data_IF_413608478766
#
_entry.id   IF_413608478766
#
_cell.length_a   1.000
_cell.length_b   1.000
_cell.length_c   1.000
_cell.angle_alpha   90.00
_cell.angle_beta   90.00
_cell.angle_gamma   90.00
#
_symmetry.space_group_name_H-M   'P 1'
#
loop_
_entity.id
_entity.type
_entity.pdbx_description
1 polymer ?
#
# COMPACT_ATOMS: atom_id res chain seq x y z
N UNK A 1 -7.44 -3.34 -37.82
CA UNK A 1 -8.06 -4.69 -37.11
C UNK A 1 -8.91 -4.14 -35.83
N UNK A 2 -9.88 -4.25 -35.26
CA UNK A 2 -10.11 -3.82 -33.45
C UNK A 2 -10.03 -4.52 -33.17
N UNK A 3 -9.15 -4.76 -32.42
CA UNK A 3 -8.26 -5.32 -31.38
C UNK A 3 -9.53 -5.56 -30.21
N UNK A 4 -10.58 -6.65 -29.50
CA UNK A 4 -11.75 -6.35 -28.69
C UNK A 4 -10.88 -6.14 -27.34
N UNK A 5 -11.49 -5.26 -26.91
CA UNK A 5 -11.32 -4.79 -25.90
C UNK A 5 -11.94 -5.59 -24.83
N UNK A 6 -11.13 -6.18 -23.85
CA UNK A 6 -11.97 -6.73 -22.37
C UNK A 6 -12.70 -5.32 -22.06
N UNK A 7 -13.80 -5.40 -21.52
CA UNK A 7 -14.56 -4.40 -20.85
C UNK A 7 -15.45 -4.67 -20.06
N UNK A 8 -15.64 -4.45 -18.98
CA UNK A 8 -17.37 -4.33 -18.00
C UNK A 8 -17.18 -5.72 -17.77
N UNK A 9 -16.31 -6.41 -16.75
CA UNK A 9 -16.35 -7.29 -16.36
C UNK A 9 -16.44 -7.85 -14.70
N UNK A 10 -17.35 -8.31 -14.33
CA UNK A 10 -17.75 -8.52 -12.73
C UNK A 10 -16.92 -10.03 -12.18
N UNK A 11 -16.19 -10.62 -11.49
CA UNK A 11 -15.98 -11.44 -10.95
C UNK A 11 -16.60 -11.05 -9.62
N UNK A 12 -17.70 -12.03 -9.03
CA UNK A 12 -18.29 -11.88 -7.76
C UNK A 12 -18.23 -13.35 -6.66
N UNK A 13 -18.47 -13.38 -5.60
CA UNK A 13 -19.25 -14.39 -4.48
C UNK A 13 -18.65 -15.91 -5.30
N UNK A 14 -17.39 -15.65 -5.23
CA UNK A 14 -16.71 -17.42 -5.68
C UNK A 14 -15.34 -17.37 -4.63
N UNK A 15 -15.47 -18.70 -4.69
CA UNK A 15 -14.15 -19.42 -4.03
C UNK A 15 -12.55 -19.81 -4.87
N UNK A 16 -11.82 -19.15 -5.14
CA UNK A 16 -10.53 -19.59 -6.06
C UNK A 16 -9.83 -20.25 -5.20
N UNK A 17 -9.33 -21.77 -5.63
CA UNK A 17 -8.28 -22.08 -4.79
C UNK A 17 -7.73 -22.87 -5.61
N UNK A 18 -6.35 -23.56 -4.59
CA UNK A 18 -5.06 -24.45 -4.93
C UNK A 18 -4.45 -24.39 -6.64
N UNK A 19 -4.26 -22.66 -6.95
CA UNK A 19 -3.63 -22.16 -7.76
C UNK A 19 -2.08 -22.57 -8.13
N UNK A 20 -1.54 -23.14 -9.19
CA UNK A 20 -0.08 -22.76 -9.20
C UNK A 20 0.78 -21.75 -9.65
N UNK A 21 -0.40 -21.08 -9.46
CA UNK A 21 0.21 -19.62 -10.33
C UNK A 21 -0.74 -18.60 -9.57
N UNK A 22 -1.50 -17.42 -10.65
CA UNK A 22 -2.60 -16.71 -9.62
C UNK A 22 -3.80 -16.80 -9.95
N UNK A 23 -4.59 -16.47 -8.75
CA UNK A 23 -5.58 -17.16 -8.62
C UNK A 23 -6.79 -16.84 -9.91
N UNK A 24 -6.36 -14.97 -9.51
CA UNK A 24 -7.11 -14.14 -10.24
C UNK A 24 -6.32 -13.39 -11.28
N UNK A 25 -6.26 -13.01 -12.44
CA UNK A 25 -5.49 -12.22 -13.06
C UNK A 25 -6.20 -11.48 -14.24
N UNK A 26 -6.29 -9.90 -13.90
CA UNK A 26 -6.29 -9.25 -15.03
C UNK A 26 -5.73 -8.47 -15.93
N UNK A 27 -5.48 -9.20 -17.68
CA UNK A 27 -4.10 -8.76 -18.17
C UNK A 27 -4.56 -7.16 -18.30
N UNK A 28 -3.51 -6.69 -19.34
CA UNK A 28 -2.98 -5.12 -20.23
C UNK A 28 -4.48 -5.18 -20.81
N UNK A 29 -4.38 -3.56 -20.94
CA UNK A 29 -5.61 -2.63 -21.75
C UNK A 29 -7.03 -3.22 -21.18
N UNK A 30 -7.47 -3.97 -19.78
CA UNK A 30 -8.79 -4.03 -19.75
C UNK A 30 -9.43 -2.93 -19.10
N UNK A 31 -10.52 -3.13 -18.68
CA UNK A 31 -11.25 -2.20 -18.58
C UNK A 31 -12.47 -2.35 -17.48
N UNK A 32 -13.14 -1.46 -16.70
CA UNK A 32 -13.89 -1.15 -16.00
C UNK A 32 -13.90 -2.71 -15.20
N UNK A 33 -13.10 -3.07 -14.55
CA UNK A 33 -12.96 -4.80 -13.94
C UNK A 33 -13.69 -4.60 -12.16
N UNK A 34 -14.51 -5.17 -11.70
CA UNK A 34 -14.94 -5.28 -10.78
C UNK A 34 -14.44 -7.03 -10.37
N UNK A 35 -13.83 -7.07 -9.07
CA UNK A 35 -13.33 -7.85 -8.46
C UNK A 35 -14.26 -8.08 -7.20
N UNK A 36 -14.99 -8.59 -7.08
CA UNK A 36 -16.16 -8.67 -5.43
C UNK A 36 -16.39 -9.28 -4.97
N UNK A 37 -15.81 -9.34 -3.48
CA UNK A 37 -16.41 -10.96 -2.50
C UNK A 37 -16.45 -12.04 -3.12
N UNK A 38 -14.62 -12.08 -3.25
CA UNK A 38 -14.32 -13.44 -3.81
C UNK A 38 -13.42 -13.93 -2.61
N UNK A 39 -13.20 -15.24 -2.25
CA UNK A 39 -12.26 -15.75 -1.37
C UNK A 39 -11.09 -16.44 -2.17
N UNK A 40 -9.68 -16.28 -1.70
CA UNK A 40 -8.66 -16.78 -2.35
C UNK A 40 -8.00 -17.67 -1.00
N UNK A 41 -7.41 -19.02 -1.49
CA UNK A 41 -6.66 -20.10 -0.76
C UNK A 41 -5.87 -20.61 -1.62
N UNK A 42 -4.57 -20.56 -1.05
CA UNK A 42 -3.53 -22.03 -1.54
C UNK A 42 -3.12 -21.57 -2.69
N UNK A 43 -1.99 -20.38 -2.84
CA UNK A 43 -1.87 -19.84 -4.67
C UNK A 43 -0.53 -19.94 -4.25
N UNK A 44 0.21 -20.28 -5.01
CA UNK A 44 1.75 -19.57 -5.35
C UNK A 44 2.22 -18.45 -5.82
N UNK A 45 1.57 -17.57 -6.38
CA UNK A 45 2.12 -16.36 -7.08
C UNK A 45 1.28 -15.53 -6.42
N UNK A 46 0.05 -14.98 -6.53
CA UNK A 46 -0.74 -13.74 -5.80
C UNK A 46 -2.23 -14.43 -5.76
N UNK A 47 -2.88 -13.93 -4.78
CA UNK A 47 -4.03 -14.04 -4.65
C UNK A 47 -5.14 -13.52 -5.98
N UNK A 48 -5.15 -12.44 -6.04
CA UNK A 48 -5.62 -11.63 -7.19
C UNK A 48 -4.20 -10.28 -7.91
N UNK A 49 -4.24 -10.73 -9.07
CA UNK A 49 -3.22 -9.88 -9.87
C UNK A 49 -3.93 -9.42 -11.04
N UNK A 50 -3.45 -7.91 -11.04
CA UNK A 50 -4.10 -6.89 -11.35
C UNK A 50 -2.26 -6.17 -12.60
N UNK A 51 -2.86 -6.59 -13.99
CA UNK A 51 -2.07 -5.56 -15.04
C UNK A 51 -2.62 -4.93 -15.47
N UNK A 52 -1.95 -3.90 -15.97
CA UNK A 52 -2.44 -2.71 -16.93
C UNK A 52 -1.17 -1.95 -17.54
N UNK A 53 -1.74 -1.14 -18.54
CA UNK A 53 -1.18 -0.04 -19.16
C UNK A 53 -2.14 1.22 -19.76
N UNK A 54 -1.21 2.19 -20.33
CA UNK A 54 -1.84 3.25 -20.75
C UNK A 54 -3.29 3.22 -21.39
N UNK A 55 -3.81 1.85 -21.76
CA UNK A 55 -4.89 1.92 -22.24
C UNK A 55 -6.45 1.05 -21.28
N UNK A 56 -5.53 -0.04 -20.30
CA UNK A 56 -6.18 -0.24 -18.66
C UNK A 56 -6.73 1.01 -17.65
N UNK A 57 -8.05 0.60 -17.39
CA UNK A 57 -8.56 1.71 -16.17
C UNK A 57 -9.91 0.95 -15.64
N UNK A 58 -10.08 1.30 -14.39
CA UNK A 58 -11.32 1.48 -13.82
C UNK A 58 -11.40 0.10 -13.18
N UNK A 59 -10.01 -0.22 -12.32
CA UNK A 59 -10.60 -1.46 -11.59
C UNK A 59 -10.95 -1.12 -10.31
N UNK A 60 -11.34 -1.87 -9.91
CA UNK A 60 -12.25 -2.26 -8.49
C UNK A 60 -12.21 -3.91 -7.54
N UNK A 61 -11.39 -3.63 -6.90
CA UNK A 61 -11.37 -4.65 -5.51
C UNK A 61 -12.24 -4.74 -4.28
N UNK A 62 -13.25 -5.10 -3.91
CA UNK A 62 -13.65 -4.97 -2.85
C UNK A 62 -14.36 -6.37 -2.17
N UNK A 63 -14.46 -6.08 -0.73
CA UNK A 63 -14.78 -7.35 -0.08
C UNK A 63 -14.06 -8.40 -0.31
N UNK A 64 -12.82 -8.69 -0.87
CA UNK A 64 -12.32 -10.13 -1.22
C UNK A 64 -11.62 -10.01 0.10
N UNK A 65 -11.23 -11.82 0.11
CA UNK A 65 -10.85 -12.31 1.38
C UNK A 65 -9.15 -12.89 0.95
N UNK A 66 -8.68 -13.26 1.69
CA UNK A 66 -7.28 -14.50 1.73
C UNK A 66 -7.87 -15.16 3.09
N UNK A 67 -7.81 -16.60 2.22
CA UNK A 67 -8.35 -17.50 3.71
C UNK A 67 -6.98 -18.21 4.44
N UNK A 68 -7.30 -19.13 5.20
CA UNK A 68 -6.18 -19.35 5.54
C UNK A 68 -5.54 -20.13 4.78
N UNK A 69 -4.31 -21.10 5.05
CA UNK A 69 -3.64 -21.39 3.81
C UNK A 69 -2.96 -22.65 4.75
N UNK A 70 -3.06 -23.77 3.68
CA UNK A 70 -2.73 -24.82 4.15
C UNK A 70 -1.31 -25.69 3.06
N UNK A 71 -1.20 -24.66 2.71
CA UNK A 71 0.37 -24.41 1.91
C UNK A 71 0.61 -23.15 1.94
N UNK A 72 1.52 -22.32 2.43
CA UNK A 72 2.38 -21.44 2.47
C UNK A 72 2.09 -20.61 0.92
N UNK A 73 1.18 -19.16 1.10
CA UNK A 73 1.66 -18.42 -0.09
C UNK A 73 2.71 -18.06 -0.60
N UNK A 74 3.46 -18.08 -1.25
CA UNK A 74 4.53 -17.26 -2.29
C UNK A 74 4.26 -15.75 -2.17
N UNK A 75 3.69 -15.50 -2.50
CA UNK A 75 3.37 -14.04 -2.97
C UNK A 75 2.30 -12.62 -1.98
N UNK A 76 2.01 -12.43 -2.77
CA UNK A 76 0.95 -11.35 -2.33
C UNK A 76 -0.83 -11.45 -2.15
N UNK A 77 -1.31 -11.06 -1.21
CA UNK A 77 -3.01 -10.98 -1.67
C UNK A 77 -3.46 -10.81 -2.78
N UNK A 78 -3.39 -9.10 -2.93
CA UNK A 78 -3.52 -8.02 -4.20
C UNK A 78 -2.17 -7.56 -4.71
N UNK A 79 -2.28 -7.93 -6.00
CA UNK A 79 -0.53 -7.68 -6.51
C UNK A 79 -1.19 -6.21 -8.01
N UNK A 80 -0.71 -4.99 -7.98
CA UNK A 80 -0.64 -4.19 -9.36
C UNK A 80 0.15 -4.47 -9.77
N UNK A 81 1.23 -4.81 -10.71
CA UNK A 81 2.03 -4.86 -11.16
C UNK A 81 2.22 -4.64 -12.70
N UNK A 82 3.46 -4.02 -13.25
CA UNK A 82 3.21 -3.79 -14.76
C UNK A 82 2.40 -2.93 -15.47
N UNK A 83 1.87 -2.07 -14.22
CA UNK A 83 0.65 -1.18 -14.41
C UNK A 83 1.62 0.10 -14.69
N UNK A 84 2.06 0.47 -15.70
CA UNK A 84 2.63 1.96 -15.69
C UNK A 84 1.33 2.17 -16.97
N UNK A 85 1.21 3.20 -16.40
CA UNK A 85 -0.32 4.40 -17.57
C UNK A 85 -1.42 3.47 -16.49
N UNK A 86 -1.79 2.56 -15.91
CA UNK A 86 -3.25 2.41 -15.52
C UNK A 86 -3.65 3.49 -14.65
N UNK A 87 -5.13 3.80 -14.61
CA UNK A 87 -5.38 4.83 -14.26
C UNK A 87 -6.69 4.23 -13.49
N UNK A 88 -6.69 4.78 -12.32
CA UNK A 88 -8.18 4.52 -11.63
C UNK A 88 -8.23 2.94 -11.01
N UNK A 89 -7.43 3.06 -9.86
CA UNK A 89 -7.53 1.63 -9.22
C UNK A 89 -8.05 1.98 -7.33
N UNK A 90 -9.23 0.85 -7.27
CA UNK A 90 -9.52 1.10 -6.04
C UNK A 90 -9.49 -0.11 -5.19
N UNK A 91 -8.75 -0.34 -4.32
CA UNK A 91 -8.99 -1.86 -3.41
C UNK A 91 -9.14 -1.55 -2.23
N UNK A 92 -10.95 -1.86 -2.02
CA UNK A 92 -11.19 -1.20 -0.43
C UNK A 92 -11.88 -2.73 0.41
N UNK A 93 -11.62 -2.21 1.09
CA UNK A 93 -12.84 -3.38 2.29
C UNK A 93 -12.20 -5.24 2.38
N UNK A 94 -10.91 -5.08 2.08
CA UNK A 94 -10.62 -6.62 1.91
C UNK A 94 -9.48 -7.02 3.34
N UNK A 95 -10.12 -8.19 3.28
CA UNK A 95 -9.05 -8.90 4.21
C UNK A 95 -8.34 -9.82 3.77
N UNK A 96 -6.59 -8.92 3.76
CA UNK A 96 -5.40 -10.04 3.13
C UNK A 96 -4.93 -10.36 4.46
N UNK A 97 -4.57 -11.73 4.72
CA UNK A 97 -3.47 -12.83 5.27
C UNK A 97 -1.94 -12.26 4.71
N UNK A 98 -1.61 -11.76 3.36
CA UNK A 98 -0.49 -11.10 2.56
C UNK A 98 -0.23 -9.68 2.53
N UNK A 99 0.81 -9.80 1.97
CA UNK A 99 0.64 -7.65 1.20
C UNK A 99 -0.45 -7.83 0.34
N UNK A 100 -0.54 -6.00 0.14
CA UNK A 100 -1.28 -5.56 -0.99
C UNK A 100 0.25 -4.62 -1.36
N UNK A 101 0.77 -5.15 -2.65
CA UNK A 101 1.87 -4.37 -4.03
C UNK A 101 0.82 -3.88 -4.32
N UNK A 102 1.00 -2.88 -4.98
CA UNK A 102 0.36 -1.85 -5.81
C UNK A 102 1.35 -0.61 -6.34
N UNK A 103 1.64 -0.76 -7.65
CA UNK A 103 2.59 0.08 -8.20
C UNK A 103 2.30 0.99 -10.05
N UNK A 104 2.46 2.00 -9.91
CA UNK A 104 2.37 2.74 -11.58
C UNK A 104 1.42 2.85 -11.91
N UNK A 105 0.29 3.60 -11.04
CA UNK A 105 -0.87 3.93 -11.82
C UNK A 105 -1.44 4.95 -11.19
N UNK A 106 -1.70 5.76 -11.91
CA UNK A 106 -2.60 7.10 -11.81
C UNK A 106 -3.93 7.23 -10.54
N UNK A 107 -4.16 8.01 -9.82
CA UNK A 107 -5.39 7.52 -9.09
C UNK A 107 -6.05 6.57 -8.61
N UNK A 108 -4.43 5.94 -7.76
CA UNK A 108 -5.00 4.23 -6.95
C UNK A 108 -5.70 5.02 -5.60
N UNK A 109 -5.76 4.36 -5.02
CA UNK A 109 -6.87 4.35 -3.59
C UNK A 109 -6.74 2.75 -3.08
N UNK A 110 -6.11 2.78 -1.68
CA UNK A 110 -6.56 1.76 -1.28
C UNK A 110 -6.63 2.30 0.29
N UNK A 111 -8.06 1.56 0.76
CA UNK A 111 -8.49 2.44 1.90
C UNK A 111 -9.48 0.61 2.60
N UNK A 112 -9.55 1.19 3.90
CA UNK A 112 -10.34 0.14 4.61
C UNK A 112 -10.03 -0.77 4.21
N UNK A 113 -9.05 -1.48 4.58
CA UNK A 113 -8.78 -2.53 4.17
C UNK A 113 -7.74 -3.39 5.57
N UNK A 114 -8.04 -4.82 6.11
CA UNK A 114 -7.17 -5.34 6.86
C UNK A 114 -5.97 -6.26 6.54
N UNK A 115 -5.14 -5.87 6.63
CA UNK A 115 -3.73 -6.57 6.21
C UNK A 115 -2.85 -7.08 6.92
N UNK A 116 -2.39 -7.77 6.85
CA UNK A 116 -1.07 -9.23 7.74
C UNK A 116 -0.12 -9.51 6.79
N UNK A 117 0.71 -8.17 6.91
CA UNK A 117 1.74 -8.09 5.52
C UNK A 117 2.52 -6.73 5.74
N UNK A 118 2.90 -6.23 4.37
CA UNK A 118 2.79 -4.52 4.42
C UNK A 118 2.02 -4.07 2.94
N UNK A 119 1.58 -2.94 3.36
CA UNK A 119 1.07 -1.80 1.42
C UNK A 119 2.75 -1.54 1.16
N UNK A 120 2.37 -1.64 -0.17
CA UNK A 120 4.07 -1.00 -0.74
C UNK A 120 3.41 -0.54 -2.27
N UNK A 121 4.15 0.35 -2.99
CA UNK A 121 3.99 1.23 -3.99
C UNK A 121 4.98 1.61 -4.64
N UNK A 122 4.98 1.92 -5.74
CA UNK A 122 6.21 2.77 -6.63
C UNK A 122 5.63 3.34 -8.17
N UNK A 123 5.74 4.32 -8.15
CA UNK A 123 5.69 5.71 -9.36
C UNK A 123 3.92 5.83 -9.40
N UNK A 124 3.07 5.79 -8.20
CA UNK A 124 1.92 6.29 -8.26
C UNK A 124 1.54 7.55 -8.03
N UNK A 125 0.82 8.24 -9.03
CA UNK A 125 0.11 9.70 -9.03
C UNK A 125 -1.16 9.64 -8.22
N UNK A 126 -1.37 10.74 -7.67
CA UNK A 126 -2.92 10.81 -7.09
C UNK A 126 -3.23 9.95 -6.35
N UNK A 127 -1.98 9.11 -5.13
CA UNK A 127 -2.43 7.85 -4.62
C UNK A 127 -3.16 8.25 -3.00
N UNK A 128 -4.01 7.59 -2.72
CA UNK A 128 -4.71 7.72 -1.28
C UNK A 128 -4.52 6.42 -0.90
N UNK A 129 -3.83 6.30 0.26
CA UNK A 129 -3.92 4.86 1.38
C UNK A 129 -4.57 5.51 3.03
N UNK A 130 -5.55 5.31 2.83
CA UNK A 130 -6.55 5.66 4.10
C UNK A 130 -7.38 4.56 4.73
N UNK A 131 -7.20 4.95 5.97
CA UNK A 131 -8.24 4.09 6.94
C UNK A 131 -7.56 2.43 7.12
N UNK A 132 -6.43 2.07 6.46
CA UNK A 132 -6.41 0.68 6.49
C UNK A 132 -5.81 0.22 8.32
N UNK A 133 -5.96 -1.08 8.28
CA UNK A 133 -5.29 -1.37 9.60
C UNK A 133 -4.49 -2.31 9.20
N UNK A 134 -3.24 -2.39 9.19
CA UNK A 134 -2.08 -2.91 8.95
C UNK A 134 -1.21 -3.93 9.84
N UNK A 135 -0.97 -4.98 9.68
CA UNK A 135 -0.14 -5.87 10.81
C UNK A 135 0.87 -5.79 9.94
N UNK A 136 2.43 -6.33 10.73
CA UNK A 136 3.38 -6.19 9.84
C UNK A 136 3.75 -7.66 10.12
N UNK A 137 3.74 -8.84 9.43
CA UNK A 137 4.35 -9.76 9.14
C UNK A 137 5.87 -10.34 10.39
N UNK A 138 5.32 -11.69 11.05
CA UNK A 138 6.67 -11.72 11.78
C UNK A 138 8.03 -12.12 11.08
N UNK A 139 8.70 -11.57 11.22
CA UNK A 139 10.00 -11.58 11.10
C UNK A 139 10.38 -10.75 9.54
N UNK A 140 9.81 -10.29 9.59
CA UNK A 140 9.89 -9.22 8.31
C UNK A 140 10.61 -8.15 8.95
N UNK A 141 11.63 -7.15 8.04
CA UNK A 141 12.33 -6.42 8.44
C UNK A 141 11.65 -4.79 7.60
N UNK A 142 11.30 -5.55 6.27
CA UNK A 142 11.01 -4.07 5.40
C UNK A 142 9.67 -3.15 6.41
N UNK A 143 9.65 -1.83 5.83
CA UNK A 143 8.87 -1.45 6.12
C UNK A 143 7.00 -1.86 5.66
N UNK A 144 5.88 -1.53 6.83
CA UNK A 144 4.86 -2.27 6.77
C UNK A 144 3.84 -0.95 5.58
N UNK A 145 4.40 0.37 5.56
CA UNK A 145 4.02 1.42 4.11
C UNK A 145 5.17 1.35 3.63
N UNK A 146 5.15 1.29 2.39
CA UNK A 146 6.35 1.82 1.89
C UNK A 146 6.09 2.53 0.49
N UNK A 147 6.40 3.61 -0.24
CA UNK A 147 6.18 4.14 -1.30
C UNK A 147 7.32 4.53 -2.12
N UNK A 148 7.55 4.74 -3.32
CA UNK A 148 8.71 4.98 -3.88
C UNK A 148 8.08 5.90 -5.09
N UNK A 149 9.18 7.11 -5.20
CA UNK A 149 8.63 7.63 -6.53
C UNK A 149 7.46 8.05 -6.75
N UNK A 150 6.47 8.47 -6.17
CA UNK A 150 5.20 8.92 -6.11
C UNK A 150 5.14 10.56 -5.68
N UNK A 151 3.86 11.09 -6.87
CA UNK A 151 3.40 12.33 -7.15
C UNK A 151 1.97 12.15 -6.23
N UNK A 152 1.76 13.31 -5.44
CA UNK A 152 0.52 14.12 -4.97
C UNK A 152 0.06 12.29 -3.83
N UNK A 153 0.97 11.53 -3.26
CA UNK A 153 0.70 10.33 -2.20
C UNK A 153 -0.03 11.21 -0.90
N UNK A 154 -1.48 10.56 -0.44
CA UNK A 154 -1.72 11.08 0.71
C UNK A 154 -2.28 9.51 1.50
N UNK A 155 -0.92 9.47 2.61
CA UNK A 155 -1.03 8.68 3.57
C UNK A 155 -1.84 8.80 4.91
N UNK A 156 -3.06 8.03 4.94
CA UNK A 156 -4.06 8.95 6.09
C UNK A 156 -4.57 8.46 6.68
N UNK A 157 -5.27 8.70 8.38
CA UNK A 157 -5.89 7.63 9.07
C UNK A 157 -5.44 6.58 9.04
N UNK A 158 -4.86 5.51 8.95
CA UNK A 158 -3.98 4.45 8.80
C UNK A 158 -3.39 3.69 10.57
N UNK A 159 -3.96 2.37 11.15
CA UNK A 159 -3.78 1.84 11.68
C UNK A 159 -2.10 0.89 11.91
N UNK A 160 -1.13 1.35 12.01
CA UNK A 160 0.09 0.57 11.55
C UNK A 160 0.74 -0.04 13.09
N UNK A 161 1.01 -1.42 13.03
CA UNK A 161 1.41 -2.18 13.89
C UNK A 161 2.75 -3.30 13.98
N UNK A 162 3.57 -3.23 14.57
CA UNK A 162 4.58 -3.62 14.46
C UNK A 162 5.40 -3.96 15.71
N UNK A 163 5.44 -5.47 15.87
CA UNK A 163 6.71 -5.76 17.20
C UNK A 163 8.01 -6.05 17.18
N UNK A 164 8.56 -5.40 15.98
CA UNK A 164 9.65 -5.75 15.24
C UNK A 164 10.10 -4.40 15.81
N UNK A 165 12.24 -4.75 16.48
CA UNK A 165 12.13 -3.20 16.54
C UNK A 165 13.10 -2.58 15.39
N UNK A 166 13.59 -3.46 14.80
CA UNK A 166 14.02 -3.24 13.62
C UNK A 166 13.43 -2.93 12.51
N UNK A 167 12.04 -2.83 12.53
CA UNK A 167 11.06 -2.54 11.40
C UNK A 167 10.77 -1.09 11.46
N UNK A 168 10.35 -0.36 9.95
CA UNK A 168 9.97 0.90 9.80
C UNK A 168 8.42 0.96 9.90
N UNK A 169 8.03 1.49 10.19
CA UNK A 169 6.28 1.90 10.33
C UNK A 169 6.17 2.23 8.65
N UNK A 170 6.19 3.95 8.28
CA UNK A 170 5.87 4.45 7.31
C UNK A 170 7.08 4.35 6.33
N UNK A 171 7.52 4.44 5.09
CA UNK A 171 8.59 4.41 4.29
C UNK A 171 8.26 5.11 3.47
N UNK A 172 8.50 6.31 2.95
CA UNK A 172 8.33 7.15 1.48
C UNK A 172 9.99 7.52 1.23
N UNK A 173 10.32 7.11 -0.37
CA UNK A 173 11.81 8.04 -0.53
C UNK A 173 11.09 8.20 -2.45
N UNK A 174 12.33 8.58 -2.55
CA UNK A 174 12.41 9.03 -3.91
C UNK A 174 14.38 9.40 -4.13
N UNK A 175 14.13 9.95 -4.54
CA UNK A 175 15.96 10.83 -5.33
C UNK A 175 16.53 9.90 -4.11
N UNK A 176 16.91 9.00 -5.15
CA UNK A 176 18.34 8.43 -5.12
C UNK A 176 19.21 8.37 -5.72
N UNK A 177 20.39 7.88 -5.33
CA UNK A 177 22.01 7.55 -6.44
C UNK A 177 21.38 7.19 -8.24
N UNK A 178 20.35 6.32 -8.11
CA UNK A 178 20.06 5.68 -9.53
C UNK A 178 18.68 6.21 -10.43
N UNK A 179 18.20 7.62 -9.54
CA UNK A 179 16.62 7.65 -10.25
C UNK A 179 17.19 8.91 -9.09
N UNK A 180 16.66 10.02 -10.07
CA UNK A 180 17.50 11.64 -8.89
C UNK A 180 15.63 12.56 -8.66
N UNK A 181 14.71 11.13 -9.79
CA UNK A 181 13.16 12.31 -8.99
C UNK A 181 12.69 11.86 -7.46
N UNK A 182 12.64 13.07 -7.06
CA UNK A 182 11.92 12.55 -5.45
C UNK A 182 10.58 12.58 -5.50
N UNK A 183 10.12 11.80 -4.55
CA UNK A 183 8.55 11.43 -4.14
C UNK A 183 8.53 12.92 -3.90
N UNK A 184 7.08 13.60 -4.89
CA UNK A 184 6.13 14.97 -4.58
C UNK A 184 5.15 15.02 -4.02
N UNK A 185 4.66 16.52 -3.39
CA UNK A 185 3.46 16.37 -2.59
C UNK A 185 3.01 15.07 -1.87
N UNK A 186 4.19 14.93 -0.84
CA UNK A 186 3.66 13.46 0.40
C UNK A 186 2.88 14.22 1.12
N UNK A 187 1.51 13.63 1.70
CA UNK A 187 1.33 14.19 3.15
C UNK A 187 1.25 12.82 3.71
N UNK A 188 1.21 12.53 4.66
CA UNK A 188 1.44 11.78 5.97
C UNK A 188 0.86 12.67 7.24
N UNK A 189 -0.19 12.03 7.27
CA UNK A 189 -1.33 12.91 8.20
C UNK A 189 -2.16 11.83 9.27
N UNK A 190 -2.58 12.06 10.39
CA UNK A 190 -3.88 11.56 10.99
C UNK A 190 -3.56 9.40 11.66
N UNK A 191 -2.49 9.41 10.94
CA UNK A 191 -1.92 7.70 11.57
C UNK A 191 -1.72 7.55 12.92
N UNK A 192 -2.12 6.63 13.18
CA UNK A 192 -1.55 6.07 14.33
C UNK A 192 -0.63 4.59 14.19
N UNK A 193 0.81 4.91 14.69
CA UNK A 193 1.79 3.97 14.87
C UNK A 193 2.14 3.04 15.80
N UNK A 194 1.70 2.18 16.45
CA UNK A 194 2.00 1.47 16.86
C UNK A 194 3.44 0.32 16.42
N UNK A 195 4.74 0.85 16.54
CA UNK A 195 6.27 0.23 15.84
C UNK A 195 6.75 0.63 16.81
N UNK A 196 7.65 -0.30 17.15
CA UNK A 196 8.68 -0.67 18.41
C UNK A 196 10.28 -0.05 17.43
N UNK A 197 10.45 -0.27 16.18
CA UNK A 197 11.23 0.05 14.88
C UNK A 197 10.60 2.33 15.28
N UNK A 198 10.80 2.39 14.15
CA UNK A 198 11.25 3.69 13.73
C UNK A 198 9.78 3.86 13.21
N UNK A 199 8.98 5.10 13.64
CA UNK A 199 7.43 5.41 12.99
C UNK A 199 7.42 6.01 11.77
N UNK A 200 8.28 6.78 11.06
CA UNK A 200 8.08 7.46 9.81
C UNK A 200 9.83 7.86 9.53
N UNK A 201 10.04 7.09 8.18
CA UNK A 201 11.02 7.77 7.63
C UNK A 201 10.64 8.34 6.07
N UNK A 202 11.19 9.69 5.63
CA UNK A 202 11.26 10.08 4.39
C UNK A 202 12.47 10.38 3.97
N UNK A 203 13.01 9.57 2.62
CA UNK A 203 14.17 9.55 1.93
C UNK A 203 13.75 10.18 0.23
N UNK A 204 14.31 11.82 0.19
CA UNK A 204 14.21 12.23 -0.81
C UNK A 204 12.74 12.93 -1.28
N UNK A 205 12.63 13.22 -0.86
CA UNK A 205 10.98 13.71 -0.80
C UNK A 205 10.85 15.47 -0.49
N UNK A 206 10.32 15.90 -2.18
CA UNK A 206 10.46 17.51 -2.29
C UNK A 206 8.87 17.71 -2.49
N UNK A 207 8.07 18.76 -0.97
CA UNK A 207 6.84 18.90 -1.18
C UNK A 207 6.18 17.83 -0.21
N UNK A 208 5.39 18.60 1.10
CA UNK A 208 4.48 17.65 1.59
C UNK A 208 4.41 18.30 3.10
N UNK A 209 3.42 17.63 3.81
CA UNK A 209 3.02 17.68 5.11
C UNK A 209 2.91 16.16 6.27
N UNK A 210 3.68 16.23 7.02
CA UNK A 210 3.96 15.42 7.90
C UNK A 210 2.96 15.79 9.35
N UNK A 211 2.14 15.67 9.73
CA UNK A 211 1.33 16.36 10.86
C UNK A 211 0.20 15.27 11.04
N UNK A 212 -0.18 15.48 12.80
CA UNK A 212 -1.22 14.84 13.43
C UNK A 212 -1.15 13.03 13.56
N UNK A 213 -0.24 12.70 13.23
CA UNK A 213 0.52 11.73 13.47
C UNK A 213 0.71 11.04 14.95
N UNK A 214 -0.49 10.25 15.49
CA UNK A 214 0.06 9.60 16.86
C UNK A 214 1.32 8.09 17.05
N UNK A 215 2.43 9.08 17.37
CA UNK A 215 3.34 7.36 17.49
C UNK A 215 3.29 7.08 19.35
N UNK A 216 2.78 5.98 19.28
CA UNK A 216 3.12 5.45 20.47
C UNK A 216 5.14 5.03 21.15
N UNK A 217 5.02 5.98 22.22
CA UNK A 217 5.99 5.52 22.63
C UNK A 217 7.58 5.86 22.30
N UNK A 218 7.51 6.81 21.14
CA UNK A 218 8.78 7.67 20.29
C UNK A 218 8.53 9.42 20.20
N UNK A 219 10.21 9.86 20.98
CA UNK A 219 10.02 11.09 21.25
C UNK A 219 10.25 11.55 19.85
N UNK A 220 11.02 11.41 18.72
CA UNK A 220 11.24 11.39 17.71
C UNK A 220 10.97 10.83 16.31
N UNK A 221 9.61 11.19 16.09
CA UNK A 221 8.76 10.23 15.70
C UNK A 221 9.29 9.92 13.70
N UNK A 222 10.06 10.96 13.45
CA UNK A 222 9.97 11.47 12.06
C UNK A 222 11.29 11.46 11.81
N UNK A 223 11.84 10.64 10.53
CA UNK A 223 13.47 11.03 10.09
C UNK A 223 13.22 11.36 8.99
N UNK A 224 13.93 12.34 8.45
CA UNK A 224 14.34 12.78 7.52
C UNK A 224 15.65 13.55 6.57
N UNK A 225 15.77 12.84 5.62
CA UNK A 225 16.69 12.65 5.05
C UNK A 225 16.62 13.25 3.57
N UNK A 226 17.66 14.03 3.01
CA UNK A 226 17.50 14.70 1.15
C UNK A 226 15.87 15.36 1.14
N UNK A 227 15.36 15.26 2.27
CA UNK A 227 13.89 16.16 2.11
C UNK A 227 13.90 17.81 2.34
N UNK A 228 12.97 18.11 0.65
CA UNK A 228 12.90 19.71 0.80
C UNK A 228 11.52 20.10 0.78
N UNK A 229 11.35 21.12 1.15
CA UNK A 229 9.84 21.70 1.51
C UNK A 229 9.24 20.90 2.10
N UNK A 230 9.38 19.93 2.82
CA UNK A 230 8.23 19.15 3.80
C UNK A 230 8.35 20.01 5.23
N UNK A 231 7.15 19.82 5.12
CA UNK A 231 6.63 20.77 6.76
C UNK A 231 6.19 19.56 7.64
N UNK A 232 7.22 19.19 8.63
CA UNK A 232 6.80 18.61 9.54
C UNK A 232 6.36 19.16 11.05
N UNK A 233 5.11 18.89 11.56
CA UNK A 233 4.33 19.35 12.37
C UNK A 233 4.59 18.67 13.32
N UNK A 234 4.85 19.09 15.00
CA UNK A 234 4.77 18.16 16.15
C UNK A 234 3.62 18.22 16.81
N UNK A 235 2.67 17.29 17.17
CA UNK A 235 1.76 17.61 18.38
C UNK A 235 2.33 18.25 19.69
N UNK A 236 1.52 19.23 20.08
CA UNK A 236 1.84 20.00 21.27
C UNK A 236 1.59 18.71 22.75
N UNK A 237 1.10 17.79 22.59
CA UNK A 237 0.70 16.89 23.42
C UNK A 237 1.76 16.17 24.18
N UNK A 238 2.91 15.92 23.35
CA UNK A 238 4.07 15.28 23.90
C UNK A 238 5.09 15.68 24.75
N UNK A 239 4.30 15.68 25.87
CA UNK A 239 4.88 16.11 27.14
C UNK A 239 5.80 15.65 27.43
N UNK A 240 6.79 14.94 27.99
CA UNK A 240 7.57 13.62 28.90
C UNK A 240 6.06 13.45 30.52
N UNK A 241 5.47 12.58 30.67
CA UNK A 241 4.89 12.19 31.40
C UNK A 241 6.09 12.28 32.93
N UNK A 242 6.09 13.21 33.50
CA UNK A 242 7.33 13.00 34.62
C UNK A 242 7.10 11.86 35.17
N UNK A 243 8.07 10.93 35.43
CA UNK A 243 8.26 10.27 36.37
C UNK A 243 7.80 10.79 38.21
N UNK A 244 7.00 9.78 38.36
CA UNK A 244 6.35 9.97 39.93
C UNK A 244 7.31 9.13 41.20
#
# INVERSE_FOLDING_TARGET
SETGVIDNITLRDLLVENFAGDCVAVGRGCRNITIRDISVRNFIRQGIQLAGDENARDYLVTGCQDLEPDIEPGGSTIHVEHARGLKGVIIQGNRCRKSILAGGVDGLIIRDNVVHGRIEGNSDRNALVQGNTVFAAAGDTRSVLQFGYAEGLAIKDNIVVSENPEQLGIYVWGASKYNPEPSRLVCVTGNLLRVKGRPIALNGVTGGIVADNLCEGVIEPVEAKRTEKVEIRRNANQEPTKPG
#
